data_IF_982802543879
#
_entry.id   IF_982802543879
#
_cell.length_a   1.000
_cell.length_b   1.000
_cell.length_c   1.000
_cell.angle_alpha   90.00
_cell.angle_beta   90.00
_cell.angle_gamma   90.00
#
_symmetry.space_group_name_H-M   'P 1'
#
loop_
_entity.id
_entity.type
_entity.pdbx_description
1 polymer ?
#
# COMPACT_ATOMS: atom_id res chain seq x y z
N UNK A 1 -50.21 -17.73 -66.99
CA UNK A 1 -50.28 -19.12 -66.83
C UNK A 1 -48.57 -19.33 -67.59
N UNK A 2 -48.52 -20.59 -67.06
CA UNK A 2 -46.84 -21.27 -66.96
C UNK A 2 -46.25 -21.10 -68.41
N UNK A 3 -44.64 -21.18 -68.15
CA UNK A 3 -44.14 -22.25 -69.70
C UNK A 3 -42.81 -21.11 -69.73
N UNK A 4 -41.61 -21.32 -68.27
CA UNK A 4 -40.48 -22.39 -68.85
C UNK A 4 -39.89 -22.30 -70.77
N UNK A 5 -39.10 -22.09 -70.37
CA UNK A 5 -37.84 -22.35 -71.25
C UNK A 5 -36.69 -22.04 -70.76
N UNK A 6 -35.70 -23.74 -70.50
CA UNK A 6 -34.33 -23.33 -70.63
C UNK A 6 -33.39 -22.78 -72.00
N UNK A 7 -32.37 -22.14 -71.61
CA UNK A 7 -31.33 -22.18 -72.31
C UNK A 7 -30.01 -22.13 -71.50
N UNK A 8 -29.20 -23.70 -71.53
CA UNK A 8 -27.90 -23.40 -71.40
C UNK A 8 -26.71 -22.72 -71.75
N UNK A 9 -25.65 -22.14 -71.35
CA UNK A 9 -24.41 -22.21 -71.79
C UNK A 9 -23.28 -22.44 -70.27
N UNK A 10 -22.55 -23.06 -70.73
CA UNK A 10 -21.95 -23.08 -69.64
C UNK A 10 -20.55 -22.51 -69.94
N UNK A 11 -20.07 -21.81 -68.97
CA UNK A 11 -18.27 -21.70 -68.98
C UNK A 11 -17.69 -22.11 -67.48
N UNK A 12 -16.70 -22.57 -67.88
CA UNK A 12 -15.59 -22.65 -67.58
C UNK A 12 -15.29 -22.21 -65.44
N UNK A 13 -14.84 -23.16 -65.07
CA UNK A 13 -13.63 -22.83 -63.50
C UNK A 13 -12.85 -22.30 -64.07
N UNK A 14 -12.70 -21.65 -63.12
CA UNK A 14 -11.57 -20.94 -62.40
C UNK A 14 -11.28 -21.33 -61.14
N UNK A 15 -10.77 -21.53 -60.44
CA UNK A 15 -10.49 -21.83 -58.96
C UNK A 15 -9.74 -20.64 -58.68
N UNK A 16 -10.22 -19.82 -57.91
CA UNK A 16 -9.29 -19.13 -57.01
C UNK A 16 -10.01 -19.06 -55.53
N UNK A 17 -8.79 -19.81 -54.57
CA UNK A 17 -9.01 -19.50 -53.12
C UNK A 17 -8.70 -18.85 -52.92
N UNK A 18 -10.55 -17.99 -52.56
CA UNK A 18 -10.66 -16.66 -51.46
C UNK A 18 -10.44 -17.67 -50.13
N UNK A 19 -8.98 -17.50 -49.73
CA UNK A 19 -8.81 -17.69 -48.25
C UNK A 19 -10.38 -16.54 -47.64
N UNK A 20 -11.23 -17.36 -46.57
CA UNK A 20 -12.12 -17.22 -45.86
C UNK A 20 -11.27 -16.22 -45.12
N UNK A 21 -11.30 -14.63 -44.99
CA UNK A 21 -11.19 -13.39 -43.56
C UNK A 21 -12.45 -14.05 -42.96
N UNK A 22 -12.24 -14.91 -41.63
CA UNK A 22 -13.53 -15.02 -40.61
C UNK A 22 -13.33 -13.10 -40.53
N UNK A 23 -14.71 -12.91 -40.69
CA UNK A 23 -15.57 -11.82 -40.65
C UNK A 23 -15.52 -11.70 -38.49
N UNK A 24 -14.59 -11.03 -38.35
CA UNK A 24 -14.58 -10.68 -36.67
C UNK A 24 -15.46 -9.85 -36.47
N UNK A 25 -16.72 -10.94 -36.01
CA UNK A 25 -18.37 -10.37 -35.47
C UNK A 25 -17.41 -9.15 -34.27
N UNK A 26 -18.45 -7.83 -34.38
CA UNK A 26 -18.05 -6.39 -33.48
C UNK A 26 -18.09 -6.94 -31.79
N UNK A 27 -16.74 -6.88 -31.54
CA UNK A 27 -16.42 -7.23 -30.09
C UNK A 27 -17.61 -6.44 -29.59
N UNK A 28 -18.52 -6.68 -28.48
CA UNK A 28 -19.30 -6.41 -27.46
C UNK A 28 -18.38 -5.40 -26.83
N UNK A 29 -18.51 -4.31 -26.93
CA UNK A 29 -17.76 -3.93 -25.59
C UNK A 29 -18.85 -3.97 -24.20
N UNK A 30 -18.04 -4.45 -23.80
CA UNK A 30 -18.65 -4.99 -22.14
C UNK A 30 -18.91 -3.79 -21.67
N UNK A 31 -19.69 -3.44 -21.35
CA UNK A 31 -19.77 -1.85 -20.53
C UNK A 31 -18.74 -1.86 -19.19
N UNK A 32 -17.77 -1.07 -19.51
CA UNK A 32 -17.00 -0.97 -18.22
C UNK A 32 -18.44 -1.05 -17.07
N UNK A 33 -17.84 -1.85 -15.74
CA UNK A 33 -19.00 -1.96 -14.23
C UNK A 33 -18.51 -0.44 -14.25
N UNK A 34 -20.01 0.19 -14.36
CA UNK A 34 -20.12 1.55 -13.32
C UNK A 34 -20.09 1.44 -12.10
N UNK A 35 -19.16 1.54 -11.46
CA UNK A 35 -18.66 1.79 -10.30
C UNK A 35 -19.29 2.40 -9.12
N UNK A 36 -20.62 1.95 -8.73
CA UNK A 36 -21.85 2.31 -7.88
C UNK A 36 -20.57 2.97 -6.39
N UNK A 37 -20.60 3.97 -6.57
CA UNK A 37 -19.84 4.82 -5.50
C UNK A 37 -21.02 5.16 -4.47
N UNK A 38 -21.45 4.34 -3.97
CA UNK A 38 -22.04 4.30 -2.24
C UNK A 38 -21.20 6.13 -1.77
N UNK A 39 -21.74 7.42 -1.74
CA UNK A 39 -20.88 8.66 -1.30
C UNK A 39 -20.72 8.31 0.35
N UNK A 40 -21.33 7.67 1.25
CA UNK A 40 -20.83 7.14 2.52
C UNK A 40 -19.58 6.43 2.89
N UNK A 41 -18.72 7.48 3.53
CA UNK A 41 -17.53 6.60 4.09
C UNK A 41 -17.64 5.28 4.92
N UNK A 42 -17.13 4.56 4.23
CA UNK A 42 -16.85 3.24 5.55
C UNK A 42 -16.40 3.09 5.99
N UNK A 43 -16.16 2.16 6.78
CA UNK A 43 -14.77 2.22 7.92
C UNK A 43 -14.77 0.71 7.83
N UNK A 44 -13.55 0.44 7.61
CA UNK A 44 -12.71 -0.90 7.92
C UNK A 44 -12.10 -1.43 8.64
N UNK A 45 -12.23 -2.48 9.31
CA UNK A 45 -11.27 -2.70 10.28
C UNK A 45 -10.85 -3.91 10.21
N UNK A 46 -9.50 -4.49 10.25
CA UNK A 46 -8.76 -5.76 9.77
C UNK A 46 -8.20 -6.36 11.30
N UNK A 47 -9.03 -7.79 11.46
CA UNK A 47 -8.97 -8.41 12.59
C UNK A 47 -7.76 -8.93 12.21
N UNK A 48 -7.15 -9.30 11.13
CA UNK A 48 -5.35 -9.95 11.46
C UNK A 48 -4.52 -8.63 11.55
N UNK A 49 -4.65 -7.72 11.39
CA UNK A 49 -3.26 -7.12 11.09
C UNK A 49 -4.06 -5.84 12.28
N UNK A 50 -4.94 -5.57 13.32
CA UNK A 50 -5.30 -5.15 13.66
C UNK A 50 -5.46 -3.54 13.95
N UNK A 51 -6.23 -2.99 12.74
CA UNK A 51 -6.05 -1.81 12.56
C UNK A 51 -7.63 -1.51 12.08
N UNK A 52 -7.79 0.09 11.99
CA UNK A 52 -9.38 0.53 11.65
C UNK A 52 -8.28 1.80 10.69
N UNK A 53 -9.70 2.40 9.87
CA UNK A 53 -9.34 2.92 8.69
C UNK A 53 -10.70 3.19 7.96
N UNK A 54 -10.95 5.07 7.31
CA UNK A 54 -12.18 5.23 6.74
C UNK A 54 -11.36 5.36 5.42
N UNK A 55 -12.37 4.31 4.91
CA UNK A 55 -12.22 4.36 3.31
C UNK A 55 -12.94 5.07 2.26
N UNK A 56 -12.61 5.37 1.05
CA UNK A 56 -13.87 6.42 0.00
C UNK A 56 -14.92 5.85 0.62
N UNK A 57 -15.28 4.29 0.08
CA UNK A 57 -16.35 3.11 -0.04
C UNK A 57 -15.98 1.83 0.40
N UNK A 58 -16.90 1.17 0.27
CA UNK A 58 -16.53 -0.33 0.85
C UNK A 58 -15.80 -0.84 -0.17
N UNK A 59 -14.48 -1.46 -0.04
CA UNK A 59 -13.96 -2.44 -1.03
C UNK A 59 -14.15 -3.11 -1.77
N UNK A 60 -14.28 -3.24 -2.83
CA UNK A 60 -14.84 -4.09 -4.14
C UNK A 60 -14.29 -5.65 -3.58
N UNK A 61 -12.79 -5.87 -3.27
CA UNK A 61 -11.86 -6.74 -2.74
C UNK A 61 -10.60 -6.35 -1.50
N UNK A 62 -10.61 -7.21 -1.14
CA UNK A 62 -9.36 -7.11 0.38
C UNK A 62 -8.66 -8.22 -0.29
N UNK A 63 -7.21 -8.12 -0.14
CA UNK A 63 -6.03 -8.89 -0.25
C UNK A 63 -5.16 -8.63 0.61
N UNK A 64 -5.22 -9.85 1.49
CA UNK A 64 -4.62 -10.31 2.79
C UNK A 64 -2.82 -10.58 2.27
N UNK A 65 -2.11 -9.85 2.72
CA UNK A 65 -0.68 -10.14 2.56
C UNK A 65 -0.54 -10.16 0.94
N UNK A 66 -0.65 -8.93 0.44
CA UNK A 66 -0.20 -9.46 -0.81
C UNK A 66 0.64 -9.64 -1.29
N UNK A 67 1.90 -10.10 -0.78
CA UNK A 67 3.61 -9.76 -0.86
C UNK A 67 3.88 -11.18 -0.67
N UNK A 68 4.87 -12.01 -1.35
CA UNK A 68 5.50 -12.99 -1.37
C UNK A 68 6.48 -12.89 -0.13
N UNK A 69 7.12 -11.73 -0.11
CA UNK A 69 8.25 -11.52 1.34
C UNK A 69 7.31 -11.98 2.88
N UNK A 70 7.83 -12.81 3.21
CA UNK A 70 7.28 -13.50 4.69
C UNK A 70 7.57 -11.54 5.46
N UNK A 71 8.28 -11.25 5.52
CA UNK A 71 8.20 -9.98 6.58
C UNK A 71 7.50 -8.85 6.21
N UNK A 72 7.02 -8.74 5.08
CA UNK A 72 5.89 -7.66 4.61
C UNK A 72 4.60 -8.44 5.41
N UNK A 73 3.30 -7.63 5.97
CA UNK A 73 2.41 -7.67 6.86
C UNK A 73 1.36 -6.64 6.54
N UNK A 74 0.31 -6.59 6.02
CA UNK A 74 -0.81 -6.25 5.67
C UNK A 74 -1.97 -6.40 4.93
N UNK A 75 -2.40 -5.59 4.36
CA UNK A 75 -3.96 -5.98 3.33
C UNK A 75 -3.50 -4.75 2.15
N UNK A 76 -3.85 -5.30 1.28
CA UNK A 76 -4.78 -4.24 -0.01
C UNK A 76 -6.17 -4.30 0.17
N UNK A 77 -6.81 -3.05 0.13
CA UNK A 77 -8.07 -2.77 -0.37
C UNK A 77 -8.13 -2.42 -1.44
N UNK A 78 -9.12 -3.04 -2.27
CA UNK A 78 -9.35 -2.57 -3.94
C UNK A 78 -11.10 -1.99 -3.90
N UNK A 79 -10.68 -0.68 -4.22
CA UNK A 79 -11.79 0.31 -4.81
C UNK A 79 -12.31 0.13 -6.37
N UNK A 80 -11.29 0.26 -7.20
CA UNK A 80 -11.25 -0.29 -8.66
C UNK A 80 -10.72 -1.00 -9.12
N UNK A 81 -10.59 -1.55 -10.47
CA UNK A 81 -10.17 -2.58 -10.92
C UNK A 81 -10.72 -2.68 -12.30
N UNK A 82 -10.02 -3.07 -13.55
CA UNK A 82 -9.98 -3.49 -14.70
C UNK A 82 -9.06 -5.06 -14.93
N UNK A 83 -10.08 -6.07 -14.77
CA UNK A 83 -9.41 -7.60 -14.83
C UNK A 83 -8.57 -7.44 -13.21
N UNK A 84 -7.30 -7.95 -13.38
CA UNK A 84 -6.62 -8.25 -12.70
C UNK A 84 -5.80 -6.72 -12.36
N UNK A 85 -6.09 -5.52 -12.75
CA UNK A 85 -5.19 -4.24 -13.07
C UNK A 85 -5.81 -3.60 -11.93
N UNK A 86 -5.44 -2.82 -10.68
CA UNK A 86 -5.64 -2.00 -10.29
C UNK A 86 -5.79 -0.70 -10.27
N UNK A 87 -7.22 -0.12 -10.21
CA UNK A 87 -7.07 1.25 -10.52
C UNK A 87 -7.16 2.36 -9.78
N UNK A 88 -7.62 1.70 -8.71
CA UNK A 88 -7.38 2.87 -7.59
C UNK A 88 -7.64 1.85 -6.02
N UNK A 89 -6.91 1.83 -5.19
CA UNK A 89 -6.62 1.00 -3.99
C UNK A 89 -5.89 1.44 -3.07
N UNK A 90 -5.55 0.95 -1.69
CA UNK A 90 -5.22 1.48 -0.46
C UNK A 90 -4.32 0.10 -0.69
N UNK A 91 -3.00 0.18 -0.80
CA UNK A 91 -1.69 -1.25 0.15
C UNK A 91 -1.58 -0.80 1.87
N UNK A 92 -1.97 -1.55 3.21
CA UNK A 92 -1.77 -0.95 4.14
C UNK A 92 -0.87 -1.95 4.89
N UNK A 93 0.68 -1.80 5.31
CA UNK A 93 1.57 -2.11 5.90
C UNK A 93 1.51 -1.93 7.25
N UNK A 94 1.26 -3.41 8.45
CA UNK A 94 1.83 -2.75 9.12
C UNK A 94 3.31 -3.61 9.79
N UNK A 95 3.99 -2.53 10.68
CA UNK A 95 5.35 -3.12 11.26
C UNK A 95 6.42 -2.89 9.86
N UNK A 96 5.93 -2.38 8.96
CA UNK A 96 6.68 -1.85 7.43
C UNK A 96 8.02 -1.25 7.68
N UNK A 97 8.42 -0.97 8.57
CA UNK A 97 9.80 -0.61 8.28
C UNK A 97 10.04 -0.93 9.86
N UNK A 98 11.99 -0.98 10.16
CA UNK A 98 12.79 -1.00 11.48
C UNK A 98 12.81 0.55 11.72
N UNK A 99 13.21 0.75 12.59
CA UNK A 99 13.40 2.16 13.18
C UNK A 99 14.55 3.01 13.18
N UNK A 100 15.27 2.14 12.46
CA UNK A 100 16.40 2.70 11.87
C UNK A 100 16.73 3.50 10.35
N UNK A 101 15.46 2.43 9.94
CA UNK A 101 15.05 2.69 8.53
C UNK A 101 14.32 3.69 7.89
N UNK A 102 13.57 4.75 8.81
CA UNK A 102 12.62 5.63 8.86
C UNK A 102 12.88 6.59 9.95
N UNK A 103 13.43 7.82 9.97
CA UNK A 103 13.45 8.68 10.78
C UNK A 103 12.26 8.67 11.56
N UNK A 104 12.68 9.29 12.69
CA UNK A 104 11.20 9.64 13.62
C UNK A 104 10.18 10.83 13.46
N UNK A 105 9.60 11.13 12.71
CA UNK A 105 9.11 12.26 12.17
C UNK A 105 8.60 13.38 13.37
N UNK A 106 7.87 12.36 14.89
CA UNK A 106 8.20 13.05 15.68
C UNK A 106 9.02 14.03 16.46
N UNK A 107 10.04 13.40 16.64
CA UNK A 107 10.94 13.16 17.54
C UNK A 107 12.65 13.42 16.55
N UNK A 108 12.59 12.72 15.59
CA UNK A 108 14.27 12.94 15.07
C UNK A 108 14.38 14.35 14.69
N UNK A 109 15.74 14.87 14.53
CA UNK A 109 16.15 15.81 14.40
C UNK A 109 15.95 16.16 12.65
N UNK A 110 16.41 17.99 12.77
CA UNK A 110 15.50 18.59 11.00
C UNK A 110 16.65 17.74 10.26
N UNK A 111 17.85 17.78 10.59
CA UNK A 111 19.35 17.01 9.71
C UNK A 111 18.79 15.66 9.10
N UNK A 112 18.29 14.51 10.28
CA UNK A 112 18.53 14.06 9.66
C UNK A 112 17.27 13.17 8.88
N UNK A 113 15.93 14.31 9.37
CA UNK A 113 14.79 14.11 8.08
C UNK A 113 14.81 14.21 6.94
N UNK A 114 15.77 15.41 7.00
CA UNK A 114 16.34 16.47 5.48
C UNK A 114 16.98 15.31 4.72
N UNK A 115 18.11 14.58 5.59
CA UNK A 115 19.35 13.55 4.33
C UNK A 115 18.31 12.48 4.69
N UNK A 116 17.11 11.93 5.21
CA UNK A 116 16.34 11.17 4.75
C UNK A 116 15.39 11.21 3.81
N UNK A 117 14.87 12.29 3.67
CA UNK A 117 14.06 12.78 2.04
C UNK A 117 14.80 13.18 1.47
N UNK A 118 16.18 13.98 0.91
CA UNK A 118 16.75 13.76 0.06
C UNK A 118 17.14 12.49 -0.76
N UNK A 119 17.36 11.18 0.30
CA UNK A 119 17.52 10.11 -0.23
C UNK A 119 16.78 9.24 -0.86
N UNK A 120 15.05 10.01 -0.39
CA UNK A 120 14.18 8.93 -1.19
C UNK A 120 14.27 10.05 -2.31
N UNK A 121 14.15 11.27 -2.24
CA UNK A 121 14.25 11.85 -3.89
C UNK A 121 15.22 11.18 -4.82
N UNK A 122 16.44 11.19 -4.58
CA UNK A 122 17.54 10.74 -5.30
C UNK A 122 17.72 9.15 -5.69
N UNK A 123 17.25 8.59 -4.74
CA UNK A 123 17.56 7.12 -4.39
C UNK A 123 16.26 6.25 -4.62
N UNK A 124 15.11 6.60 -4.49
CA UNK A 124 13.36 6.23 -4.54
C UNK A 124 12.62 6.49 -5.72
N UNK A 125 13.28 6.97 -6.45
CA UNK A 125 12.16 7.33 -7.48
C UNK A 125 11.22 8.15 -7.43
N UNK A 126 11.24 8.98 -6.29
CA UNK A 126 10.05 9.89 -6.23
C UNK A 126 10.41 11.33 -6.49
N UNK A 127 9.20 11.54 -7.36
CA UNK A 127 9.30 12.90 -7.85
C UNK A 127 9.34 14.20 -6.54
N UNK A 128 8.24 13.86 -5.88
CA UNK A 128 8.85 14.99 -4.43
C UNK A 128 8.06 13.27 -3.15
N UNK A 129 9.21 14.50 -2.24
CA UNK A 129 8.82 13.45 -0.96
C UNK A 129 9.10 14.89 0.33
N UNK A 130 8.00 15.01 1.28
CA UNK A 130 7.65 16.17 1.94
C UNK A 130 7.34 15.42 3.20
N UNK A 131 7.70 16.20 4.38
CA UNK A 131 7.02 16.10 5.97
C UNK A 131 5.62 16.31 6.08
N UNK A 132 4.82 15.53 6.84
CA UNK A 132 3.39 15.89 6.81
C UNK A 132 2.82 15.67 7.77
N UNK A 133 1.58 16.52 8.16
CA UNK A 133 0.69 16.28 9.49
C UNK A 133 -0.06 14.84 9.30
N UNK A 134 0.32 13.46 9.64
CA UNK A 134 -0.75 12.44 9.55
C UNK A 134 -2.28 12.86 10.43
N UNK A 135 -1.61 13.44 11.63
CA UNK A 135 -2.66 14.17 12.79
C UNK A 135 -2.35 14.85 13.32
N UNK A 136 -2.83 16.24 14.01
CA UNK A 136 -2.73 17.39 14.72
C UNK A 136 -0.99 17.01 15.59
N UNK A 137 -1.08 15.66 16.27
CA UNK A 137 0.02 15.93 17.14
C UNK A 137 0.94 14.45 16.16
N UNK A 138 1.03 13.77 15.35
CA UNK A 138 1.16 12.75 14.41
C UNK A 138 1.68 13.46 13.45
N UNK A 139 3.37 13.20 13.05
CA UNK A 139 3.88 13.24 11.64
C UNK A 139 4.26 12.25 11.10
N UNK A 140 4.46 11.91 9.54
CA UNK A 140 5.07 11.61 8.83
C UNK A 140 5.91 12.13 7.75
N UNK A 141 5.99 11.51 6.67
CA UNK A 141 6.51 11.86 5.58
C UNK A 141 5.33 11.54 4.20
N UNK A 142 5.00 11.88 3.11
CA UNK A 142 4.57 11.14 1.97
C UNK A 142 5.68 11.55 0.78
N UNK A 143 5.89 9.99 -0.13
CA UNK A 143 6.53 10.37 -1.00
C UNK A 143 5.45 10.14 -2.07
N UNK A 144 5.67 10.63 -3.23
CA UNK A 144 4.78 10.59 -4.50
C UNK A 144 6.19 10.05 -5.95
N UNK A 145 5.64 9.01 -6.16
CA UNK A 145 6.43 8.51 -7.57
C UNK A 145 6.25 9.75 -8.53
N UNK A 146 7.26 9.57 -9.86
CA UNK A 146 7.33 9.92 -10.92
C UNK A 146 5.90 9.87 -12.10
N UNK A 147 5.75 10.62 -12.43
CA UNK A 147 4.53 10.40 -13.37
C UNK A 147 4.83 10.11 -15.30
N UNK A 148 6.28 10.48 -14.98
CA UNK A 148 7.36 10.70 -16.19
C UNK A 148 8.92 10.48 -15.98
N UNK A 149 9.73 9.71 -16.46
CA UNK A 149 11.18 9.85 -15.81
C UNK A 149 11.53 9.65 -17.78
N UNK A 150 12.77 10.47 -17.97
CA UNK A 150 13.66 11.05 -18.96
C UNK A 150 14.53 9.92 -18.50
N UNK A 151 14.87 8.86 -20.11
CA UNK A 151 15.49 8.33 -20.45
C UNK A 151 16.76 9.00 -21.04
N UNK A 152 17.96 9.27 -19.84
CA UNK A 152 18.95 9.99 -20.47
C UNK A 152 20.52 8.73 -20.85
N UNK A 153 20.62 9.18 -22.51
CA UNK A 153 21.97 8.42 -22.93
C UNK A 153 23.65 8.96 -21.66
N UNK A 154 23.66 7.55 -21.38
CA UNK A 154 24.81 7.43 -20.42
C UNK A 154 26.01 8.28 -20.48
N UNK A 155 26.07 8.53 -21.72
CA UNK A 155 27.41 9.29 -22.37
C UNK A 155 27.76 10.20 -22.69
N UNK A 156 26.26 11.16 -22.95
CA UNK A 156 26.07 12.42 -23.78
C UNK A 156 25.04 13.14 -22.41
N UNK A 157 24.65 12.58 -21.71
CA UNK A 157 23.03 12.90 -20.77
C UNK A 157 21.99 14.03 -21.49
N UNK A 158 21.91 13.71 -23.14
CA UNK A 158 20.69 13.99 -23.34
C UNK A 158 19.64 12.97 -23.30
N UNK A 159 18.36 13.71 -22.88
CA UNK A 159 17.17 12.51 -23.12
C UNK A 159 16.98 11.97 -24.48
N UNK A 160 16.95 10.88 -24.73
CA UNK A 160 16.66 9.75 -25.74
C UNK A 160 15.40 9.22 -25.18
N UNK A 161 14.62 9.62 -24.46
CA UNK A 161 13.23 8.75 -24.75
C UNK A 161 12.45 9.38 -23.21
N UNK A 162 11.38 8.97 -22.93
CA UNK A 162 10.54 8.93 -21.74
C UNK A 162 9.89 7.58 -21.77
N UNK A 163 9.83 7.77 -20.56
CA UNK A 163 9.26 6.87 -19.26
C UNK A 163 8.08 7.27 -19.21
N UNK A 164 6.24 7.04 -19.18
CA UNK A 164 5.13 7.57 -18.53
C UNK A 164 4.52 6.63 -17.88
N UNK A 165 4.51 6.65 -16.08
CA UNK A 165 3.85 5.80 -15.55
C UNK A 165 1.94 5.79 -16.07
N UNK A 166 1.67 4.83 -16.19
CA UNK A 166 0.26 4.50 -16.52
C UNK A 166 -0.46 4.48 -15.00
N UNK A 167 0.52 4.51 -13.30
CA UNK A 167 -0.26 5.01 -12.61
C UNK A 167 0.69 5.47 -11.29
N UNK A 168 0.32 6.33 -10.42
CA UNK A 168 1.51 6.50 -9.31
C UNK A 168 0.52 6.31 -8.09
N UNK A 169 1.92 6.60 -7.17
CA UNK A 169 2.02 5.96 -5.97
C UNK A 169 1.99 7.19 -4.91
N UNK A 170 1.22 7.28 -3.86
CA UNK A 170 1.74 8.04 -2.44
C UNK A 170 1.95 6.75 -1.63
N UNK A 171 3.29 7.09 -1.53
CA UNK A 171 4.24 6.12 0.09
C UNK A 171 3.50 6.98 1.08
N UNK A 172 3.23 6.64 1.91
CA UNK A 172 3.19 7.75 3.48
C UNK A 172 3.59 6.42 4.55
N UNK A 173 4.58 6.74 5.03
CA UNK A 173 5.03 5.94 6.37
C UNK A 173 4.93 7.34 7.71
N UNK A 174 4.87 6.80 9.05
CA UNK A 174 4.41 7.07 9.77
C UNK A 174 4.60 6.02 11.47
N UNK A 175 4.31 6.65 12.13
CA UNK A 175 4.24 5.76 13.44
C UNK A 175 3.34 5.86 14.31
N UNK A 176 2.63 4.86 14.46
CA UNK A 176 1.25 5.50 15.56
C UNK A 176 1.55 5.72 16.92
N UNK A 177 0.87 6.46 17.61
CA UNK A 177 1.30 7.36 19.40
C UNK A 177 2.23 5.75 20.06
N UNK A 178 1.68 4.84 19.93
CA UNK A 178 2.14 3.21 20.62
C UNK A 178 3.43 3.09 19.92
N UNK A 179 4.30 3.61 18.91
CA UNK A 179 5.16 3.23 18.35
C UNK A 179 5.43 2.56 16.91
N UNK A 180 4.15 1.90 16.26
CA UNK A 180 4.15 1.15 15.42
C UNK A 180 4.23 1.69 14.00
N UNK A 181 5.30 1.10 13.68
CA UNK A 181 5.54 1.62 12.25
C UNK A 181 4.88 1.12 10.73
N UNK A 182 4.10 2.15 10.18
CA UNK A 182 3.26 1.41 9.21
C UNK A 182 3.40 2.36 8.03
N UNK A 183 2.81 1.73 7.20
CA UNK A 183 2.97 2.29 5.54
C UNK A 183 1.92 2.37 4.79
N UNK A 184 1.41 2.90 4.65
CA UNK A 184 0.16 3.34 3.82
C UNK A 184 0.04 4.11 2.08
N UNK A 185 0.38 3.07 1.00
CA UNK A 185 0.26 3.74 -0.49
C UNK A 185 -1.18 3.69 -0.98
N UNK A 186 -1.36 4.59 -1.72
CA UNK A 186 -2.60 4.68 -2.89
C UNK A 186 -1.63 4.36 -3.85
N UNK A 187 -2.37 3.66 -4.90
CA UNK A 187 -2.68 3.37 -6.42
C UNK A 187 -3.47 3.99 -6.71
N UNK A 188 -3.17 4.50 -7.91
CA UNK A 188 -4.48 5.28 -8.46
C UNK A 188 -3.69 5.58 -9.93
N UNK A 189 -5.03 5.24 -11.19
CA UNK A 189 -4.34 5.42 -12.52
C UNK A 189 -4.94 6.85 -12.53
N UNK A 190 -5.41 8.00 -11.77
CA UNK A 190 -5.99 9.43 -11.93
C UNK A 190 -5.79 9.78 -10.44
N UNK A 191 -4.42 10.96 -10.57
CA UNK A 191 -4.01 11.97 -8.93
C UNK A 191 -4.75 13.30 -9.02
N UNK A 192 -6.07 12.96 -9.58
CA UNK A 192 -6.94 13.93 -9.13
C UNK A 192 -7.04 14.53 -7.88
N UNK A 193 -6.99 15.61 -7.59
CA UNK A 193 -7.50 16.03 -6.19
C UNK A 193 -8.34 15.81 -5.08
N UNK A 194 -9.53 15.21 -5.08
CA UNK A 194 -10.65 14.76 -4.59
C UNK A 194 -9.65 13.22 -3.96
N UNK A 195 -9.37 12.53 -5.02
CA UNK A 195 -8.78 10.77 -4.52
C UNK A 195 -7.65 10.80 -3.72
N UNK A 196 -6.43 11.94 -3.85
CA UNK A 196 -5.63 12.41 -2.90
C UNK A 196 -5.96 12.73 -1.52
N UNK A 197 -7.21 14.08 -1.82
CA UNK A 197 -7.60 14.93 -0.51
C UNK A 197 -8.24 13.21 0.44
N UNK A 198 -9.17 12.00 -0.05
CA UNK A 198 -10.05 11.19 0.23
C UNK A 198 -8.87 10.44 0.62
N UNK A 199 -7.78 10.41 0.04
CA UNK A 199 -6.36 9.49 0.15
C UNK A 199 -6.23 9.91 2.04
N UNK A 200 -5.52 11.32 2.06
CA UNK A 200 -5.42 11.97 2.68
C UNK A 200 -6.09 11.65 4.61
N UNK A 201 -7.74 12.21 4.28
CA UNK A 201 -8.82 12.02 5.57
C UNK A 201 -8.09 10.25 5.66
N UNK A 202 -8.10 9.21 4.67
CA UNK A 202 -8.09 7.95 5.33
C UNK A 202 -6.60 8.00 5.88
N UNK A 203 -5.95 8.12 5.26
CA UNK A 203 -4.46 7.89 6.38
C UNK A 203 -4.67 8.41 7.69
N UNK A 204 -5.44 10.17 7.60
CA UNK A 204 -5.45 10.54 9.27
C UNK A 204 -6.66 9.91 10.22
N UNK A 205 -7.40 8.97 9.35
CA UNK A 205 -8.61 8.16 10.33
C UNK A 205 -7.65 7.23 10.75
N UNK A 206 -6.46 6.58 10.52
CA UNK A 206 -5.73 5.31 10.65
C UNK A 206 -6.06 5.26 12.44
N UNK A 207 -6.55 4.03 12.68
CA UNK A 207 -6.36 3.71 14.06
C UNK A 207 -5.62 1.77 14.59
N UNK A 208 -4.58 2.14 15.36
CA UNK A 208 -3.71 1.17 15.85
C UNK A 208 -4.64 0.43 16.78
N UNK A 209 -5.14 -0.67 16.63
CA UNK A 209 -6.41 -1.31 17.32
C UNK A 209 -5.38 -2.95 18.34
N UNK A 210 -3.73 -2.42 18.53
CA UNK A 210 -3.02 -3.19 19.06
C UNK A 210 -3.44 -2.72 20.41
N UNK A 211 -3.55 -3.60 21.36
CA UNK A 211 -3.93 -3.48 22.74
C UNK A 211 -2.78 -3.43 23.28
N UNK A 212 -1.94 -2.35 23.70
CA UNK A 212 -0.74 -1.92 24.32
C UNK A 212 0.41 -3.25 24.88
N UNK A 213 1.16 -3.22 24.16
CA UNK A 213 2.82 -3.51 24.67
C UNK A 213 3.24 -3.31 25.97
N UNK A 214 2.84 -1.68 26.48
CA UNK A 214 2.77 -1.24 27.22
C UNK A 214 2.89 -1.76 28.65
N UNK A 215 2.36 -2.72 28.81
CA UNK A 215 1.65 -3.46 30.04
C UNK A 215 2.80 -4.65 30.80
N UNK A 216 3.53 -5.04 29.37
CA UNK A 216 4.43 -5.98 29.97
C UNK A 216 5.72 -5.59 30.53
N UNK A 217 6.68 -4.09 30.63
CA UNK A 217 7.64 -3.77 30.63
C UNK A 217 7.64 -3.34 32.22
N UNK A 218 6.21 -3.17 32.67
CA UNK A 218 6.19 -2.52 34.38
C UNK A 218 6.38 -4.16 34.97
N UNK A 219 5.78 -5.14 34.66
CA UNK A 219 5.48 -6.20 35.64
C UNK A 219 6.84 -7.16 35.60
N UNK A 220 7.61 -6.81 34.39
CA UNK A 220 9.33 -7.76 34.81
C UNK A 220 10.14 -6.85 35.02
N UNK A 221 10.23 -5.78 35.70
CA UNK A 221 10.91 -5.00 36.21
C UNK A 221 10.19 -5.30 37.96
N UNK A 222 9.13 -5.05 38.30
CA UNK A 222 8.19 -5.37 39.21
C UNK A 222 8.48 -7.25 39.73
N UNK A 223 8.56 -7.86 38.80
CA UNK A 223 9.08 -9.42 39.06
C UNK A 223 10.26 -9.50 39.41
N UNK A 224 11.89 -8.40 38.81
CA UNK A 224 12.33 -8.79 38.83
C UNK A 224 13.21 -8.01 40.35
N UNK A 225 12.36 -6.92 40.72
CA UNK A 225 12.52 -6.54 42.21
C UNK A 225 11.82 -7.11 43.19
N UNK A 226 10.68 -8.23 43.18
CA UNK A 226 10.53 -8.81 44.14
C UNK A 226 11.36 -10.07 44.14
N UNK A 227 12.02 -10.87 42.85
CA UNK A 227 12.94 -11.59 42.98
C UNK A 227 13.96 -11.30 43.86
N UNK A 228 14.88 -10.41 43.52
CA UNK A 228 15.98 -9.60 43.98
C UNK A 228 15.70 -9.42 45.72
N UNK A 229 14.46 -8.98 46.01
CA UNK A 229 14.24 -9.03 48.24
C UNK A 229 13.93 -10.30 48.30
N UNK A 230 14.25 -11.20 47.73
CA UNK A 230 13.15 -12.48 48.69
C UNK A 230 14.54 -13.23 48.67
N UNK A 231 15.12 -12.87 47.76
CA UNK A 231 16.82 -13.78 47.69
C UNK A 231 17.41 -13.24 48.85
N UNK A 232 17.64 -12.04 48.81
CA UNK A 232 18.18 -11.31 50.01
C UNK A 232 17.53 -11.13 51.41
N UNK A 233 16.14 -11.72 51.64
CA UNK A 233 15.61 -12.02 52.97
C UNK A 233 16.08 -13.58 53.65
N UNK A 234 16.01 -14.30 52.50
CA UNK A 234 16.52 -15.61 52.94
C UNK A 234 17.74 -16.16 52.87
N UNK A 235 18.87 -15.17 52.23
CA UNK A 235 20.20 -15.56 52.64
C UNK A 235 20.30 -14.50 54.11
N UNK A 236 19.74 -13.42 54.59
CA UNK A 236 19.84 -12.90 56.02
C UNK A 236 19.23 -14.13 57.21
N UNK A 237 18.11 -15.06 56.66
CA UNK A 237 17.73 -15.86 57.78
C UNK A 237 18.72 -16.76 57.67
N UNK A 238 19.11 -17.13 56.79
CA UNK A 238 20.60 -18.42 56.99
C UNK A 238 21.45 -18.42 57.62
N UNK A 239 22.12 -16.89 57.88
CA UNK A 239 23.24 -16.64 58.34
C UNK A 239 22.97 -16.00 59.82
N UNK A 240 21.76 -15.34 60.08
CA UNK A 240 21.38 -15.86 61.59
C UNK A 240 21.21 -16.63 62.49
N UNK A 241 21.18 -17.76 61.89
CA UNK A 241 21.29 -19.49 62.72
C UNK A 241 22.43 -20.02 62.61
N UNK A 242 23.72 -19.71 61.75
CA UNK A 242 24.50 -20.46 61.88
C UNK A 242 25.40 -19.44 63.34
N UNK A 243 25.17 -18.70 63.64
CA UNK A 243 25.42 -17.59 64.57
C UNK A 243 25.28 -18.03 66.14
N UNK A 244 24.90 -18.75 66.38
CA UNK A 244 23.77 -19.05 67.23
C UNK A 244 24.36 -20.94 67.79
N UNK A 245 24.96 -21.27 67.29
CA UNK A 245 25.33 -23.01 67.81
C UNK A 245 26.77 -23.06 68.35
#
# INVERSE_FOLDING_TARGET
MRKIFFLTTLLMMIFAATTVFAEEAPAEETPAAEVEQNDEPYVYTSEDFKFTITCPFKPIAVVQNPWQETDKHGEMLVFANEGFDVQYGYIIQVDAFKNDQVPDFNKGSVAAIGDYLKDLKEKGGFADARPVNITKNNKGVWAITADKIDVLDPETGEVEGEFVADKQYIYTFFRTPEGRCISIQLISASFEKNFVDVYRGSVASFKDNIKDKKSNKKDKKDKKDKKDKKDKKDKKDKKSKEDKK
#
